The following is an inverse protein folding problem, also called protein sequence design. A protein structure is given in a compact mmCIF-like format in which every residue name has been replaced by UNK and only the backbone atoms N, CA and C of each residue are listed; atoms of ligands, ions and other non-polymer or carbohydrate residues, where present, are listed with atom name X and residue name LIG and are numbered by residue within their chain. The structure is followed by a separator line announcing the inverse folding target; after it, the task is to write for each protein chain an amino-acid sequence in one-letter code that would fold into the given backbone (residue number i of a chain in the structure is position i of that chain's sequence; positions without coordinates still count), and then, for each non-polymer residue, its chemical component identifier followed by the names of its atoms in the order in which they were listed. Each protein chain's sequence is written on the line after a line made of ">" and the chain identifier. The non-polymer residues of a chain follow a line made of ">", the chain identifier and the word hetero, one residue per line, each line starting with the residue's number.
data_IF_394701955436
#
_entry.id   IF_394701955436
#
_cell.length_a   1.000
_cell.length_b   1.000
_cell.length_c   1.000
_cell.angle_alpha   90.00
_cell.angle_beta   90.00
_cell.angle_gamma   90.00
#
_symmetry.space_group_name_H-M   'P 1'
#
loop_
_entity.id
_entity.type
_entity.pdbx_description
1 polymer ?
#
# COMPACT_ATOMS: atom_id res chain seq x y z
N UNK A 1 -14.23 28.72 4.96
CA UNK A 1 -13.51 28.24 5.97
C UNK A 1 -13.14 26.42 5.57
N UNK A 2 -14.41 25.64 5.82
CA UNK A 2 -14.22 24.03 5.67
C UNK A 2 -13.77 23.77 3.73
N UNK A 3 -14.10 24.41 3.17
CA UNK A 3 -13.21 24.26 1.99
C UNK A 3 -11.86 24.00 1.68
N UNK A 4 -11.75 24.97 2.58
CA UNK A 4 -10.31 25.65 2.99
C UNK A 4 -9.09 24.73 3.44
N UNK A 5 -9.90 24.32 4.98
CA UNK A 5 -9.25 23.48 5.45
C UNK A 5 -9.52 21.71 4.84
N UNK A 6 -10.51 21.29 3.86
CA UNK A 6 -10.27 19.91 3.31
C UNK A 6 -9.05 20.01 2.10
N UNK A 7 -9.59 21.53 1.49
CA UNK A 7 -8.25 21.14 0.34
C UNK A 7 -6.70 21.04 0.90
N UNK A 8 -6.30 21.87 1.86
CA UNK A 8 -5.11 21.89 3.01
C UNK A 8 -4.79 20.21 3.55
N UNK A 9 -5.73 19.56 3.78
CA UNK A 9 -5.80 18.80 4.85
C UNK A 9 -5.83 17.59 3.22
N UNK A 10 -6.45 17.01 1.94
CA UNK A 10 -6.37 16.79 0.87
C UNK A 10 -5.09 16.58 0.10
N UNK A 11 -4.35 18.02 0.47
CA UNK A 11 -3.15 18.10 -0.33
C UNK A 11 -1.84 17.53 0.67
N UNK A 12 -2.23 17.83 2.04
CA UNK A 12 -1.16 17.47 3.21
C UNK A 12 -1.25 15.64 3.10
N UNK A 13 -2.22 14.64 2.85
CA UNK A 13 -2.62 13.69 2.27
C UNK A 13 -1.61 13.50 0.63
N UNK A 14 -2.24 13.88 -0.13
CA UNK A 14 -2.10 13.71 -1.65
C UNK A 14 -0.32 13.99 -1.70
N UNK A 15 0.15 14.69 -1.53
CA UNK A 15 1.67 14.88 -1.75
C UNK A 15 2.82 14.59 -1.07
N UNK A 16 2.88 13.73 -0.09
CA UNK A 16 3.13 12.74 0.73
C UNK A 16 3.21 11.48 0.18
N UNK A 17 1.91 11.17 -0.26
CA UNK A 17 1.69 9.77 -1.22
C UNK A 17 2.22 9.99 -3.02
N UNK A 18 2.30 10.86 -3.43
CA UNK A 18 3.03 11.12 -4.99
C UNK A 18 4.36 11.25 -4.52
N UNK A 19 4.69 11.73 -3.42
CA UNK A 19 6.19 11.57 -3.61
C UNK A 19 6.48 9.90 -3.17
N UNK A 20 6.34 9.02 -2.68
CA UNK A 20 6.86 7.99 -2.27
C UNK A 20 6.08 6.92 -3.58
N UNK A 21 4.90 7.49 -4.32
CA UNK A 21 4.61 6.94 -5.76
C UNK A 21 6.32 7.00 -6.44
N UNK A 22 6.45 8.68 -6.81
CA UNK A 22 7.62 8.78 -7.79
C UNK A 22 8.49 7.93 -7.38
N UNK A 23 8.85 7.88 -6.05
CA UNK A 23 10.36 6.82 -5.71
C UNK A 23 10.34 5.72 -5.84
N UNK A 24 9.07 5.15 -5.75
CA UNK A 24 8.72 3.69 -6.16
C UNK A 24 8.88 3.13 -7.32
N UNK A 25 8.13 3.90 -8.17
CA UNK A 25 8.56 4.24 -9.76
C UNK A 25 9.94 3.83 -10.25
N UNK A 26 10.77 4.99 -9.96
CA UNK A 26 12.32 4.24 -9.91
C UNK A 26 12.68 3.10 -9.68
N UNK A 27 12.15 2.45 -9.08
CA UNK A 27 12.59 0.86 -9.45
C UNK A 27 12.72 -0.34 -10.52
N UNK A 28 11.32 0.59 -11.34
CA UNK A 28 11.06 -0.15 -12.99
C UNK A 28 11.39 0.83 -13.74
N UNK A 29 12.31 1.75 -13.77
CA UNK A 29 12.88 2.41 -15.22
C UNK A 29 13.20 1.94 -16.41
N UNK A 30 13.67 1.01 -16.37
CA UNK A 30 13.80 -0.05 -17.23
C UNK A 30 12.56 -0.34 -18.72
N UNK A 31 11.42 -0.96 -17.78
CA UNK A 31 10.10 -0.93 -18.55
C UNK A 31 9.14 -0.26 -17.68
N UNK A 32 8.83 0.85 -17.60
CA UNK A 32 8.14 1.83 -16.94
C UNK A 32 6.55 1.20 -17.84
N UNK A 33 6.17 1.13 -16.28
CA UNK A 33 4.24 0.93 -16.28
C UNK A 33 3.29 2.03 -16.84
N UNK A 34 2.52 2.02 -18.08
CA UNK A 34 1.68 2.79 -18.56
C UNK A 34 0.97 3.69 -17.26
N UNK A 35 1.80 5.16 -17.71
CA UNK A 35 0.65 6.11 -16.54
C UNK A 35 -0.79 6.01 -16.27
N UNK A 36 -1.61 5.99 -17.44
CA UNK A 36 -2.96 5.83 -17.55
C UNK A 36 -3.22 4.52 -16.72
N UNK A 37 -2.49 3.29 -16.31
CA UNK A 37 -2.94 2.17 -15.43
C UNK A 37 -2.30 2.45 -13.82
N UNK A 38 -1.02 2.83 -13.71
CA UNK A 38 -0.56 3.66 -11.95
C UNK A 38 -1.65 4.67 -12.23
N UNK A 39 -1.96 5.73 -12.67
CA UNK A 39 -3.19 6.55 -12.12
C UNK A 39 -4.86 5.60 -11.99
N UNK A 40 -5.05 5.04 -12.95
CA UNK A 40 -6.28 3.76 -12.42
C UNK A 40 -6.01 3.29 -11.48
N UNK A 41 -4.86 2.91 -10.92
CA UNK A 41 -4.46 2.21 -9.76
C UNK A 41 -4.64 2.97 -8.14
N UNK A 42 -4.03 4.20 -8.68
CA UNK A 42 -3.82 4.91 -7.49
C UNK A 42 -5.46 5.50 -6.85
N UNK A 43 -6.22 5.74 -8.24
CA UNK A 43 -7.19 6.41 -7.87
C UNK A 43 -8.30 5.15 -7.34
N UNK A 44 -8.10 3.55 -7.73
CA UNK A 44 -9.06 2.48 -6.75
C UNK A 44 -8.38 2.39 -5.78
N UNK A 45 -7.15 2.48 -5.58
CA UNK A 45 -6.92 2.75 -3.96
C UNK A 45 -7.79 3.85 -2.91
N UNK A 46 -8.03 5.29 -3.67
CA UNK A 46 -8.56 5.91 -3.42
C UNK A 46 -9.82 5.62 -2.60
N UNK A 47 -10.09 4.69 -4.02
CA UNK A 47 -11.71 4.39 -3.60
C UNK A 47 -12.04 3.16 -2.78
N UNK A 48 -11.18 2.72 -2.18
CA UNK A 48 -11.09 1.84 -0.95
C UNK A 48 -11.35 2.34 0.04
N UNK A 49 -11.02 3.67 0.74
CA UNK A 49 -11.23 4.31 1.73
C UNK A 49 -12.98 4.58 1.91
N UNK A 50 -14.06 5.26 0.81
CA UNK A 50 -14.97 5.25 1.03
C UNK A 50 -16.16 4.33 1.11
N UNK A 51 -15.46 2.90 0.34
CA UNK A 51 -15.82 1.67 0.81
C UNK A 51 -15.30 1.04 1.95
N UNK A 52 -14.46 1.48 2.55
CA UNK A 52 -13.95 0.89 3.93
C UNK A 52 -15.09 1.37 5.09
N UNK A 53 -15.51 2.72 5.06
CA UNK A 53 -15.93 3.23 5.86
C UNK A 53 -17.35 2.70 6.05
N UNK A 54 -17.61 2.38 5.62
CA UNK A 54 -19.63 1.73 5.91
C UNK A 54 -19.16 0.51 6.36
N UNK A 55 -18.49 -0.03 6.22
CA UNK A 55 -17.83 -1.03 6.59
C UNK A 55 -17.22 -1.35 8.08
N UNK A 56 -16.44 -0.53 8.22
CA UNK A 56 -15.87 -0.60 9.63
C UNK A 56 -16.76 0.59 10.50
N UNK A 57 -17.78 1.07 9.88
CA UNK A 57 -18.91 1.62 10.69
C UNK A 57 -19.64 0.47 10.96
N UNK A 58 -19.88 -0.59 10.69
CA UNK A 58 -20.75 -1.93 10.94
C UNK A 58 -20.14 -2.64 11.72
N UNK A 59 -19.12 -2.53 12.09
CA UNK A 59 -17.67 -3.84 13.00
C UNK A 59 -17.84 -2.67 14.29
N UNK A 60 -18.21 -1.00 14.33
CA UNK A 60 -18.42 -1.19 15.56
C UNK A 60 -19.59 -1.31 16.79
N UNK A 61 -20.60 -2.27 16.04
CA UNK A 61 -21.37 -2.78 16.51
C UNK A 61 -21.01 -4.03 16.91
N UNK A 62 -20.18 -4.92 16.52
CA UNK A 62 -19.92 -5.80 17.13
C UNK A 62 -18.69 -6.62 17.59
N UNK A 63 -17.88 -5.32 17.26
CA UNK A 63 -15.70 -5.35 18.10
C UNK A 63 -16.32 -4.02 18.86
N UNK A 64 -15.19 -4.02 19.87
CA UNK A 64 -14.37 -3.34 20.54
C UNK A 64 -12.86 -3.20 20.94
N UNK A 65 -12.53 -2.52 21.08
CA UNK A 65 -10.76 -2.13 21.66
C UNK A 65 -10.14 -2.43 20.63
N UNK A 66 -9.04 -4.02 20.78
CA UNK A 66 -7.66 -4.18 19.95
C UNK A 66 -8.49 -5.13 19.29
N UNK A 67 -9.80 -6.10 19.19
CA UNK A 67 -10.50 -6.69 18.15
C UNK A 67 -11.08 -5.82 17.29
N UNK A 68 -11.80 -4.31 17.14
CA UNK A 68 -12.00 -3.14 16.38
C UNK A 68 -11.29 -3.03 15.64
N UNK A 69 -10.08 -2.62 16.24
CA UNK A 69 -8.76 -2.39 15.22
C UNK A 69 -7.99 -3.19 14.46
N UNK A 70 -8.25 -4.81 14.70
CA UNK A 70 -7.92 -5.99 14.08
C UNK A 70 -9.09 -6.07 12.94
N UNK A 71 -10.08 -5.95 12.70
CA UNK A 71 -11.37 -6.20 12.17
C UNK A 71 -10.48 -5.01 10.98
N UNK A 72 -11.05 -3.45 11.61
CA UNK A 72 -10.55 -2.41 10.47
C UNK A 72 -9.38 -2.88 9.28
N UNK A 73 -8.43 -3.16 9.77
CA UNK A 73 -7.14 -3.71 9.08
C UNK A 73 -7.44 -4.63 8.48
N UNK A 74 -8.22 -5.80 8.91
CA UNK A 74 -8.43 -6.81 7.47
C UNK A 74 -9.53 -6.31 6.82
N UNK A 75 -10.25 -5.40 6.96
CA UNK A 75 -11.45 -4.54 5.86
C UNK A 75 -10.33 -4.11 5.02
N UNK A 76 -9.51 -2.72 5.49
CA UNK A 76 -8.50 -2.33 4.66
C UNK A 76 -7.43 -3.22 4.16
N UNK A 77 -7.35 -4.17 4.07
CA UNK A 77 -6.51 -4.88 3.18
C UNK A 77 -6.64 -5.69 2.04
N UNK A 78 -7.74 -6.16 2.76
CA UNK A 78 -8.77 -7.25 1.70
C UNK A 78 -9.86 -6.17 0.83
N UNK A 79 -9.61 -4.96 1.07
CA UNK A 79 -10.55 -4.39 0.30
C UNK A 79 -9.36 -4.01 -1.10
N UNK A 80 -7.72 -3.20 -0.53
CA UNK A 80 -6.58 -2.83 -1.28
C UNK A 80 -6.59 -4.05 -2.12
N UNK A 81 -6.49 -5.39 -1.61
CA UNK A 81 -6.10 -6.59 -2.77
C UNK A 81 -7.62 -7.14 -3.55
N UNK A 82 -8.35 -6.13 -2.96
CA UNK A 82 -9.73 -7.34 -4.29
C UNK A 82 -9.59 -5.74 -5.35
N UNK A 83 -9.05 -4.42 -4.90
CA UNK A 83 -8.90 -3.29 -5.87
C UNK A 83 -7.66 -3.84 -6.82
N UNK A 84 -6.63 -4.80 -6.53
CA UNK A 84 -5.82 -5.05 -6.94
C UNK A 84 -6.20 -5.68 -8.04
N UNK A 85 -7.26 -7.03 -7.79
CA UNK A 85 -7.57 -7.83 -8.75
C UNK A 85 -8.74 -7.69 -9.86
N UNK A 86 -9.38 -6.42 -9.42
CA UNK A 86 -10.34 -5.83 -10.09
C UNK A 86 -9.51 -5.19 -11.30
N UNK A 87 -9.18 -4.46 -11.01
CA UNK A 87 -8.27 -3.32 -11.97
C UNK A 87 -6.98 -4.00 -12.47
N UNK A 88 -6.43 -4.58 -11.97
CA UNK A 88 -4.72 -5.05 -12.75
C UNK A 88 -4.25 -6.20 -12.51
N UNK A 89 -4.91 -7.03 -11.76
CA UNK A 89 -4.39 -8.94 -12.02
C UNK A 89 -4.83 -9.27 -13.32
N UNK A 90 -6.11 -8.54 -13.98
CA UNK A 90 -6.02 -9.13 -15.55
C UNK A 90 -5.51 -8.60 -16.87
N UNK A 91 -4.87 -7.45 -16.86
CA UNK A 91 -3.97 -6.55 -17.33
C UNK A 91 -3.51 -7.30 -18.32
N UNK A 92 -3.14 -6.73 -19.36
CA UNK A 92 -2.32 -7.07 -20.46
C UNK A 92 -0.71 -6.15 -20.49
N UNK A 93 -0.66 -5.48 -19.68
CA UNK A 93 0.67 -4.59 -18.99
C UNK A 93 1.29 -5.15 -18.09
N UNK A 94 0.47 -6.25 -17.21
CA UNK A 94 1.10 -6.65 -16.08
C UNK A 94 1.99 -8.05 -16.93
N UNK A 95 3.13 -7.89 -17.22
CA UNK A 95 3.61 -8.99 -18.32
C UNK A 95 5.43 -9.08 -17.40
N UNK A 96 5.56 -8.48 -16.37
CA UNK A 96 6.74 -8.45 -15.30
C UNK A 96 6.64 -9.08 -13.71
N UNK A 97 7.33 -10.04 -13.37
CA UNK A 97 7.02 -10.10 -11.87
C UNK A 97 6.52 -8.83 -11.09
N UNK A 98 7.62 -7.57 -11.18
CA UNK A 98 7.54 -6.79 -10.64
C UNK A 98 6.21 -5.94 -10.65
N UNK A 99 5.50 -5.75 -11.95
CA UNK A 99 4.25 -5.01 -12.00
C UNK A 99 3.89 -5.10 -10.69
N UNK A 100 3.40 -6.50 -10.24
CA UNK A 100 2.58 -6.58 -9.63
C UNK A 100 2.93 -5.98 -7.81
N UNK A 101 4.72 -5.93 -7.73
CA UNK A 101 4.93 -5.10 -6.31
C UNK A 101 4.46 -3.60 -6.83
N UNK A 102 4.63 -2.74 -7.77
CA UNK A 102 4.36 -1.96 -7.91
C UNK A 102 3.05 -1.16 -8.40
N UNK A 103 2.46 -2.49 -8.70
CA UNK A 103 0.94 -1.94 -8.28
C UNK A 103 0.14 -2.07 -7.20
N UNK A 104 0.52 -3.28 -6.63
CA UNK A 104 0.19 -2.86 -5.31
C UNK A 104 0.36 -1.94 -4.07
N UNK A 105 1.75 -1.51 -4.09
CA UNK A 105 2.20 -0.30 -3.30
C UNK A 105 1.44 1.03 -4.19
N UNK A 106 0.78 0.95 -5.56
CA UNK A 106 0.33 1.85 -6.10
C UNK A 106 -0.74 1.96 -5.60
N UNK A 107 -1.80 1.10 -5.36
CA UNK A 107 -2.89 1.28 -4.78
C UNK A 107 -3.12 1.63 -3.31
N UNK A 108 -2.07 1.03 -2.37
CA UNK A 108 -1.60 1.43 -1.29
C UNK A 108 -1.54 2.96 -0.79
N UNK A 109 -0.79 3.44 -2.04
CA UNK A 109 -0.11 5.65 -1.52
C UNK A 109 -1.92 6.17 -2.03
N UNK A 110 -2.49 5.41 -3.03
CA UNK A 110 -3.73 6.05 -2.81
C UNK A 110 -4.99 5.90 -2.08
N UNK A 111 -4.67 4.61 -1.50
CA UNK A 111 -5.55 4.30 -0.18
C UNK A 111 -5.59 5.67 1.18
N UNK A 112 -3.79 5.56 1.63
CA UNK A 112 -2.73 6.48 2.06
C UNK A 112 -3.16 7.81 1.96
N UNK A 113 -3.30 8.20 0.68
CA UNK A 113 -3.39 9.85 0.21
C UNK A 113 -4.63 10.32 1.12
N UNK A 114 -5.53 9.34 0.26
CA UNK A 114 -7.37 9.75 1.16
C UNK A 114 -7.78 9.43 2.40
N UNK A 115 -7.02 8.29 3.18
CA UNK A 115 -7.07 8.23 4.24
C UNK A 115 -6.25 9.40 5.75
N UNK A 116 -5.04 10.13 5.06
CA UNK A 116 -4.03 10.53 5.71
C UNK A 116 -4.84 11.85 5.41
N UNK A 117 -5.35 12.31 4.59
CA UNK A 117 -6.40 13.45 4.09
C UNK A 117 -7.33 13.67 5.19
N UNK A 118 -8.23 12.45 5.59
CA UNK A 118 -9.42 12.31 7.14
C UNK A 118 -8.83 12.55 7.95
N UNK A 119 -7.16 11.79 8.35
CA UNK A 119 -6.74 12.29 9.87
C UNK A 119 -6.41 13.85 9.96
N UNK A 120 -5.28 14.29 8.73
CA UNK A 120 -5.37 15.70 9.55
C UNK A 120 -6.49 16.82 9.21
N UNK A 121 -7.35 16.29 8.61
CA UNK A 121 -8.87 16.87 8.43
C UNK A 121 -9.49 17.44 9.61
N UNK A 122 -9.80 16.34 10.58
CA UNK A 122 -10.72 16.24 11.90
C UNK A 122 -9.58 17.47 12.88
N UNK A 123 -8.26 17.31 13.39
CA UNK A 123 -7.73 18.19 14.24
C UNK A 123 -8.18 20.02 13.57
N UNK A 124 -7.89 19.50 11.86
CA UNK A 124 -7.79 21.20 11.72
C UNK A 124 -9.07 21.84 11.74
N UNK A 125 -10.15 21.00 11.58
CA UNK A 125 -11.46 21.30 11.74
C UNK A 125 -11.66 22.21 13.25
N UNK A 126 -11.34 21.31 14.03
CA UNK A 126 -11.09 21.67 15.20
C UNK A 126 -10.17 22.70 16.09
N UNK A 127 -9.65 23.55 14.54
CA UNK A 127 -8.53 24.20 15.25
C UNK A 127 -7.37 23.58 15.93
N UNK A 128 -7.09 22.51 15.57
CA UNK A 128 -5.92 22.77 16.69
C UNK A 128 -4.74 22.58 15.35
N UNK A 129 -4.11 23.10 15.00
CA UNK A 129 -3.16 23.46 13.85
C UNK A 129 -1.93 22.35 14.17
N UNK A 130 -1.63 22.29 15.15
CA UNK A 130 -0.46 21.75 15.91
C UNK A 130 -0.81 20.18 15.65
N UNK A 131 -1.61 19.66 16.38
CA UNK A 131 -2.13 18.19 15.86
C UNK A 131 -2.19 17.68 14.43
N UNK A 132 -2.68 18.59 13.82
CA UNK A 132 -2.67 18.41 12.48
C UNK A 132 -1.68 18.15 11.98
N UNK A 133 -0.42 18.98 12.07
CA UNK A 133 0.84 19.43 11.35
C UNK A 133 1.62 17.78 12.25
N UNK A 134 1.57 17.63 13.00
CA UNK A 134 2.20 16.49 13.59
C UNK A 134 1.52 15.53 12.94
N UNK A 135 0.51 15.08 13.02
CA UNK A 135 -0.29 13.90 12.83
C UNK A 135 -0.24 13.46 11.32
N UNK A 136 0.09 14.91 10.49
CA UNK A 136 0.78 14.04 9.16
C UNK A 136 1.66 14.12 8.94
N UNK A 137 2.86 14.53 9.80
CA UNK A 137 4.10 14.22 9.19
C UNK A 137 4.24 12.89 10.02
N UNK A 138 4.02 12.00 11.26
CA UNK A 138 3.95 10.85 11.39
C UNK A 138 3.17 9.49 10.48
N UNK A 139 1.97 10.65 9.72
CA UNK A 139 1.64 9.42 9.08
C UNK A 139 2.53 9.43 7.55
N UNK A 140 3.01 10.40 7.27
CA UNK A 140 4.18 11.03 5.98
C UNK A 140 5.29 9.88 6.11
N UNK A 141 5.35 9.72 7.60
CA UNK A 141 7.16 8.71 7.99
C UNK A 141 6.48 7.69 8.42
N UNK A 142 5.54 7.06 8.64
CA UNK A 142 4.90 5.64 9.00
C UNK A 142 4.11 5.35 8.66
N UNK A 143 2.73 5.69 8.95
CA UNK A 143 1.61 5.30 8.40
C UNK A 143 1.63 4.87 6.55
N UNK A 144 2.14 5.82 5.76
CA UNK A 144 2.37 5.96 4.74
C UNK A 144 3.06 4.66 4.11
N UNK A 145 4.16 4.29 4.92
CA UNK A 145 5.32 3.23 4.50
C UNK A 145 4.72 1.85 4.58
N UNK A 146 3.63 2.11 6.57
CA UNK A 146 3.21 0.97 6.17
C UNK A 146 2.23 0.14 5.44
N UNK A 147 1.71 1.00 5.17
CA UNK A 147 0.96 0.62 3.77
C UNK A 147 1.88 0.41 2.40
N UNK A 148 3.15 1.32 2.19
CA UNK A 148 3.60 0.51 1.05
C UNK A 148 4.29 -0.85 1.27
N UNK A 149 4.43 -1.09 2.62
CA UNK A 149 4.77 -2.20 3.46
C UNK A 149 4.11 -3.51 3.12
N UNK A 150 3.36 -3.27 3.59
CA UNK A 150 1.97 -4.18 3.67
C UNK A 150 1.79 -4.85 2.91
N UNK A 151 1.08 -3.44 1.83
CA UNK A 151 0.94 -4.03 0.06
C UNK A 151 2.17 -4.20 -0.99
N UNK A 152 3.17 -3.74 -0.88
CA UNK A 152 4.12 -4.43 -1.39
C UNK A 152 4.61 -5.85 -1.02
N UNK A 153 4.42 -6.12 0.44
CA UNK A 153 4.75 -7.98 0.41
C UNK A 153 3.43 -8.60 -0.27
N UNK A 154 2.33 -8.42 0.01
CA UNK A 154 1.22 -9.01 -1.05
C UNK A 154 1.98 -8.94 -2.52
N UNK A 155 2.18 -7.58 -2.98
CA UNK A 155 2.57 -8.11 -4.74
C UNK A 155 3.94 -8.97 -4.60
N UNK A 156 5.24 -8.81 -3.87
CA UNK A 156 6.11 -9.60 -3.73
C UNK A 156 5.89 -11.35 -3.79
N UNK A 157 4.84 -11.93 -2.48
CA UNK A 157 4.54 -12.99 -3.00
C UNK A 157 3.50 -13.20 -4.19
N UNK A 158 3.18 -12.62 -5.02
CA UNK A 158 2.44 -12.48 -6.14
C UNK A 158 3.78 -12.50 -7.27
N UNK A 159 4.62 -11.64 -6.96
CA UNK A 159 5.79 -11.61 -8.10
C UNK A 159 6.43 -12.87 -7.79
N UNK A 160 6.93 -13.30 -6.77
CA UNK A 160 7.58 -14.91 -6.80
C UNK A 160 6.61 -16.06 -7.61
N UNK A 161 5.02 -15.90 -7.27
CA UNK A 161 4.34 -16.80 -8.07
C UNK A 161 4.16 -16.48 -9.48
N UNK A 162 4.46 -15.51 -9.98
CA UNK A 162 4.47 -15.13 -11.42
C UNK A 162 4.45 -15.92 -12.70
N UNK A 163 5.54 -17.08 -12.43
CA UNK A 163 5.51 -17.95 -13.45
C UNK A 163 4.69 -19.31 -13.45
N UNK A 164 4.31 -19.24 -12.16
CA UNK A 164 3.20 -20.46 -11.43
C UNK A 164 1.94 -20.74 -12.12
N UNK A 165 1.25 -21.65 -11.69
CA UNK A 165 -0.02 -22.31 -11.94
C UNK A 165 -1.41 -20.69 -11.00
N UNK A 166 -2.36 -20.01 -11.64
CA UNK A 166 -3.49 -19.92 -11.39
C UNK A 166 -3.24 -20.66 -9.67
N UNK A 167 -3.51 -21.63 -9.34
CA UNK A 167 -3.41 -22.17 -7.71
C UNK A 167 -2.51 -21.81 -6.94
N UNK A 168 -1.53 -21.95 -7.45
CA UNK A 168 -0.41 -21.35 -6.54
C UNK A 168 -0.06 -19.48 -6.40
N UNK A 169 -0.41 -18.89 -7.76
CA UNK A 169 -0.74 -17.44 -7.61
C UNK A 169 -1.74 -17.06 -6.38
N UNK A 170 -2.88 -18.00 -6.04
CA UNK A 170 -3.89 -18.00 -5.28
C UNK A 170 -3.46 -18.22 -4.15
N UNK A 171 -2.74 -19.15 -3.75
CA UNK A 171 -2.43 -19.26 -2.00
C UNK A 171 -1.39 -18.35 -1.80
N UNK A 172 -0.52 -17.89 -2.69
CA UNK A 172 0.85 -16.90 -2.50
C UNK A 172 -0.20 -15.70 -2.14
N UNK A 173 -0.55 -15.33 -3.13
CA UNK A 173 -1.45 -13.91 -2.71
C UNK A 173 -2.25 -13.81 -1.40
N UNK A 174 -3.11 -14.93 -1.11
CA UNK A 174 -3.78 -14.91 0.51
C UNK A 174 -3.04 -15.55 1.33
N UNK A 175 -1.35 -15.60 1.22
CA UNK A 175 -0.41 -15.59 2.15
C UNK A 175 0.12 -14.37 2.43
N UNK A 176 0.57 -13.81 1.50
CA UNK A 176 0.86 -12.36 1.43
C UNK A 176 -0.27 -11.37 1.81
N UNK A 177 -1.16 -11.67 1.52
CA UNK A 177 -2.50 -10.95 2.63
C UNK A 177 -2.25 -10.59 3.82
N UNK A 178 -2.07 -12.52 4.29
CA UNK A 178 -2.26 -12.35 5.71
C UNK A 178 -1.07 -11.88 6.29
N UNK A 179 0.21 -12.04 5.96
CA UNK A 179 1.66 -11.22 6.44
C UNK A 179 1.06 -9.61 6.49
N UNK A 180 0.43 -8.93 5.59
CA UNK A 180 0.04 -7.74 5.25
C UNK A 180 -0.50 -7.22 6.44
N UNK A 181 -1.41 -8.34 7.03
CA UNK A 181 -2.46 -8.00 7.88
C UNK A 181 -1.74 -8.04 9.30
N UNK A 182 -1.29 -9.09 9.64
CA UNK A 182 -0.38 -9.35 10.72
C UNK A 182 0.49 -7.92 10.77
N UNK A 183 1.54 -7.47 10.08
CA UNK A 183 2.31 -6.09 9.62
C UNK A 183 1.50 -4.61 10.13
N UNK A 184 0.45 -4.75 9.29
CA UNK A 184 -0.70 -3.38 9.50
C UNK A 184 -1.19 -3.78 10.60
N UNK A 185 -1.58 -4.51 11.36
CA UNK A 185 -2.30 -4.63 13.08
C UNK A 185 -1.27 -4.50 13.89
N UNK A 186 0.15 -5.10 13.63
CA UNK A 186 0.99 -4.53 15.09
C UNK A 186 1.70 -3.53 14.74
N UNK A 187 1.59 -2.87 13.56
CA UNK A 187 1.94 -1.73 13.35
C UNK A 187 0.78 -0.06 14.14
N UNK A 188 -0.27 -0.61 13.92
CA UNK A 188 -1.43 0.19 14.64
C UNK A 188 -1.94 -0.13 16.33
N UNK A 189 -1.67 -1.66 16.70
CA UNK A 189 -1.18 -1.75 18.13
C UNK A 189 -0.12 -0.94 19.13
N UNK A 190 1.05 -0.78 18.32
CA UNK A 190 2.08 -0.33 18.75
C UNK A 190 2.10 1.27 18.63
N UNK A 191 1.45 1.57 17.66
CA UNK A 191 1.69 3.14 17.21
C UNK A 191 0.22 3.82 18.78
N UNK A 192 -0.48 3.05 18.81
CA UNK A 192 -1.87 3.76 19.47
C UNK A 192 -1.11 3.83 20.93
N UNK A 193 -0.42 2.80 21.19
CA UNK A 193 -0.05 2.90 23.25
C UNK A 193 1.30 3.49 23.24
N UNK A 194 1.32 4.30 22.40
CA UNK A 194 3.36 4.60 21.98
C UNK A 194 3.60 5.95 22.55
N UNK A 195 4.13 5.68 23.90
CA UNK A 195 5.15 6.38 24.28
C UNK A 195 6.17 6.74 23.23
N UNK A 196 7.16 8.13 23.33
CA UNK A 196 8.04 8.80 22.68
C UNK A 196 8.91 7.77 22.33
N UNK A 197 9.40 7.01 22.84
CA UNK A 197 10.60 5.83 22.89
C UNK A 197 9.93 4.65 21.87
N UNK A 198 8.46 3.88 21.68
CA UNK A 198 8.01 3.22 21.73
C UNK A 198 7.42 3.54 20.09
N UNK A 199 7.42 4.79 19.72
CA UNK A 199 7.01 5.33 18.72
C UNK A 199 8.38 5.33 17.53
N UNK A 200 9.22 5.74 18.01
CA UNK A 200 10.45 5.24 17.66
C UNK A 200 11.20 4.00 16.78
N UNK A 201 10.58 2.84 17.86
CA UNK A 201 11.16 1.39 17.53
C UNK A 201 9.78 0.88 17.06
N UNK A 202 8.70 1.77 16.15
CA UNK A 202 7.70 1.38 15.46
C UNK A 202 8.25 1.78 13.72
N UNK A 203 8.82 3.04 14.11
CA UNK A 203 9.46 3.84 12.61
C UNK A 203 10.50 2.88 12.58
N UNK A 204 10.99 2.50 13.07
CA UNK A 204 12.49 1.90 12.66
C UNK A 204 12.20 0.50 12.47
N UNK A 205 10.55 -0.28 12.63
CA UNK A 205 10.49 -1.40 12.35
C UNK A 205 9.85 -1.40 10.80
N UNK A 206 8.76 -0.46 10.71
CA UNK A 206 8.68 0.04 9.31
C UNK A 206 9.41 0.29 8.51
N UNK A 207 10.68 1.07 8.76
CA UNK A 207 11.56 1.55 8.01
C UNK A 207 12.68 0.29 6.96
N UNK A 208 13.25 -0.96 8.57
CA UNK A 208 13.59 -2.06 8.55
C UNK A 208 12.93 -3.04 7.31
N UNK A 209 11.48 -2.85 7.31
CA UNK A 209 10.65 -3.71 6.52
C UNK A 209 10.88 -3.10 5.20
N UNK A 210 10.66 -1.50 4.80
CA UNK A 210 11.07 -1.19 3.41
C UNK A 210 12.87 -1.87 3.04
N UNK A 211 13.34 -1.59 3.62
CA UNK A 211 14.81 -2.28 2.84
C UNK A 211 14.97 -3.47 3.01
N UNK A 212 13.84 -4.48 3.45
CA UNK A 212 13.69 -5.78 3.16
C UNK A 212 13.07 -5.79 1.67
N UNK A 213 11.83 -4.90 1.50
CA UNK A 213 11.42 -4.40 0.27
C UNK A 213 11.75 -4.30 -0.65
N UNK A 214 12.90 -3.54 -0.54
CA UNK A 214 13.76 -2.80 -1.66
C UNK A 214 14.89 -4.18 -2.26
N UNK A 215 15.01 -4.95 -1.10
CA UNK A 215 15.98 -6.36 -1.50
C UNK A 215 15.33 -7.14 -2.26
N UNK A 216 14.01 -7.46 -1.60
CA UNK A 216 13.42 -8.46 -2.49
C UNK A 216 12.72 -7.82 -4.04
N UNK A 217 12.62 -6.90 -4.12
CA UNK A 217 12.18 -6.27 -5.40
C UNK A 217 13.55 -6.26 -6.72
N UNK A 218 15.15 -6.35 -5.90
CA UNK A 218 16.51 -6.91 -6.57
C UNK A 218 16.23 -8.50 -6.94
N UNK A 219 15.76 -9.05 -5.92
CA UNK A 219 15.52 -10.05 -5.90
C UNK A 219 14.50 -11.09 -7.09
N UNK A 220 13.41 -10.17 -7.16
CA UNK A 220 12.34 -10.13 -8.23
C UNK A 220 13.00 -9.97 -10.13
N UNK A 221 13.62 -8.92 -9.54
CA UNK A 221 14.10 -8.54 -11.43
C UNK A 221 15.36 -9.93 -11.63
N UNK A 222 15.61 -9.93 -10.95
CA UNK A 222 16.83 -11.36 -11.29
C UNK A 222 16.09 -12.66 -11.47
N UNK A 223 14.78 -12.62 -10.61
CA UNK A 223 13.81 -13.87 -10.98
C UNK A 223 13.61 -13.88 -12.50
N UNK A 224 13.24 -12.72 -12.69
CA UNK A 224 13.11 -12.25 -14.30
C UNK A 224 13.98 -12.29 -15.08
N UNK A 225 14.99 -12.04 -15.11
CA UNK A 225 16.22 -12.36 -16.12
C UNK A 225 17.03 -13.90 -15.59
N UNK A 226 16.73 -14.72 -15.11
CA UNK A 226 17.17 -15.89 -15.10
C UNK A 226 15.69 -16.54 -15.54
N UNK A 227 14.36 -16.57 -15.87
CA UNK A 227 13.08 -17.18 -16.43
C UNK A 227 13.89 -16.71 -18.07
N UNK A 228 13.98 -15.76 -18.47
CA UNK A 228 14.25 -14.92 -19.72
C UNK A 228 15.40 -15.66 -20.11
N UNK A 229 16.46 -15.74 -19.87
CA UNK A 229 17.40 -16.41 -20.11
C UNK A 229 17.49 -18.31 -20.06
N UNK A 230 16.36 -18.54 -19.53
CA UNK A 230 16.14 -19.99 -19.62
C UNK A 230 14.75 -20.29 -20.73
N UNK A 231 13.69 -19.25 -20.73
CA UNK A 231 12.92 -19.26 -22.51
C UNK A 231 12.98 -17.79 -23.25
N UNK A 232 14.26 -17.99 -23.80
CA UNK A 232 14.09 -17.15 -24.96
C UNK A 232 13.27 -17.30 -25.94
N UNK A 233 12.68 -15.63 -25.78
CA UNK A 233 11.65 -15.08 -26.57
C UNK A 233 12.43 -15.44 -28.25
N UNK A 234 11.68 -15.89 -28.94
CA UNK A 234 12.21 -16.19 -30.29
C UNK A 234 12.25 -15.32 -30.99
N UNK A 235 12.85 -14.25 -30.67
CA UNK A 235 12.58 -12.93 -31.73
C UNK A 235 12.74 -13.28 -33.66
N UNK A 236 11.59 -13.82 -34.02
CA UNK A 236 11.01 -13.98 -35.34
C UNK A 236 11.19 -12.26 -35.85
N UNK A 237 12.04 -12.18 -36.63
CA UNK A 237 12.24 -10.65 -37.41
C UNK A 237 11.13 -11.18 -38.49
N UNK A 238 10.39 -10.42 -38.52
CA UNK A 238 9.41 -10.29 -40.12
C UNK A 238 10.18 -9.18 -40.66
#
# INVERSE_FOLDING_TARGET
>A
MESTHFAIAFLGGLIPALFWLWFMLREDREKPEPYMLIFLAFVAGMMVVPLALPLQRLALDFYHGDNLIFVWVIIEEVLKYAAALIVIMWHKAVDEPIDLIIYMITIALGFAALENALFIFNPLVAGDYVDSLLTGNFRFLGATLLHVLASGTVGAFLAFAFYRSNFIKLISGTFGLFIAIVLHALFNFFIMDASGETILGVFLFVWMGIIVLFLIFEKVKLLESSHNALHPKHIYKT
#
